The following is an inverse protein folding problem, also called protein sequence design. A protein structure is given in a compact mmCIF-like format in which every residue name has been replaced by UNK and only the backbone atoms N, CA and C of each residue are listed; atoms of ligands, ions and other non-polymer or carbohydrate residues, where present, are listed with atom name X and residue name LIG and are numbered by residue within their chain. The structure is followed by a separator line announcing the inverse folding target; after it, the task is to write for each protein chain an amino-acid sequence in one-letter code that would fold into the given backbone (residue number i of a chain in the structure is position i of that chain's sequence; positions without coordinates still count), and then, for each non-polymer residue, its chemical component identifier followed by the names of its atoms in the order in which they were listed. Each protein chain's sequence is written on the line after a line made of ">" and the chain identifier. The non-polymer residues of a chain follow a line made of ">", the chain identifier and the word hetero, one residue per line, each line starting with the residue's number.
data_IF_576676640173
#
_entry.id   IF_576676640173
#
_cell.length_a   1.000
_cell.length_b   1.000
_cell.length_c   1.000
_cell.angle_alpha   90.00
_cell.angle_beta   90.00
_cell.angle_gamma   90.00
#
_symmetry.space_group_name_H-M   'P 1'
#
loop_
_entity.id
_entity.type
_entity.pdbx_description
1 polymer ?
#
# COMPACT_ATOMS: atom_id res chain seq x y z
N UNK A 1 30.41 -15.49 -12.77
CA UNK A 1 28.81 -15.22 -12.04
C UNK A 1 28.05 -15.72 -12.67
N UNK A 2 27.34 -16.23 -12.68
CA UNK A 2 25.92 -16.34 -12.86
C UNK A 2 25.21 -15.65 -12.90
N UNK A 3 24.90 -15.16 -14.06
CA UNK A 3 23.48 -13.89 -14.40
C UNK A 3 22.41 -14.01 -13.63
N UNK A 4 22.28 -12.76 -12.50
CA UNK A 4 20.96 -12.62 -11.74
C UNK A 4 19.66 -13.08 -12.58
N UNK A 5 18.92 -13.96 -12.26
CA UNK A 5 17.49 -14.40 -12.77
C UNK A 5 16.74 -13.28 -13.26
N UNK A 6 17.07 -11.70 -11.93
CA UNK A 6 16.77 -10.75 -12.75
C UNK A 6 16.59 -9.84 -13.69
N UNK A 7 17.76 -10.42 -14.42
CA UNK A 7 18.18 -9.81 -15.42
C UNK A 7 17.70 -10.03 -16.98
N UNK A 8 17.37 -11.60 -16.52
CA UNK A 8 16.76 -12.29 -17.85
C UNK A 8 14.88 -12.60 -18.18
N UNK A 9 14.77 -11.09 -18.97
CA UNK A 9 13.09 -10.97 -18.97
C UNK A 9 12.59 -12.42 -19.53
N UNK A 10 13.15 -13.30 -20.27
CA UNK A 10 12.54 -14.80 -20.51
C UNK A 10 12.34 -15.41 -19.13
N UNK A 11 13.68 -15.66 -18.63
CA UNK A 11 13.31 -16.86 -17.28
C UNK A 11 12.26 -15.60 -16.26
N UNK A 12 12.00 -14.60 -16.04
CA UNK A 12 11.37 -13.80 -15.53
C UNK A 12 9.86 -14.14 -16.08
N UNK A 13 9.53 -14.40 -17.30
CA UNK A 13 8.17 -14.90 -17.78
C UNK A 13 7.74 -16.00 -17.51
N UNK A 14 8.75 -16.76 -17.60
CA UNK A 14 8.61 -18.08 -17.18
C UNK A 14 8.78 -18.82 -15.96
N UNK A 15 9.37 -17.99 -14.69
CA UNK A 15 8.91 -18.09 -13.47
C UNK A 15 7.25 -17.86 -13.07
N UNK A 16 6.87 -17.03 -14.16
CA UNK A 16 5.23 -16.65 -14.13
C UNK A 16 4.47 -17.72 -14.93
N UNK A 17 4.41 -18.46 -15.03
CA UNK A 17 3.98 -19.31 -15.96
C UNK A 17 3.67 -20.40 -14.89
N UNK A 18 4.67 -21.06 -13.93
CA UNK A 18 4.22 -21.98 -13.21
C UNK A 18 3.14 -21.67 -11.98
N UNK A 19 2.43 -22.50 -11.23
CA UNK A 19 1.38 -22.48 -10.59
C UNK A 19 2.03 -21.62 -9.38
N UNK A 20 1.06 -20.92 -8.99
CA UNK A 20 1.48 -19.69 -7.92
C UNK A 20 0.01 -19.91 -6.74
N UNK A 21 0.32 -19.75 -5.09
CA UNK A 21 -1.13 -19.85 -4.43
C UNK A 21 -1.79 -18.97 -5.21
N UNK A 22 -1.57 -17.78 -5.40
CA UNK A 22 -3.26 -17.14 -5.70
C UNK A 22 -4.05 -17.77 -7.16
N UNK A 23 -3.23 -18.45 -7.70
CA UNK A 23 -3.99 -19.53 -8.90
C UNK A 23 -5.02 -20.29 -8.33
N UNK A 24 -4.73 -20.85 -7.14
CA UNK A 24 -5.89 -22.26 -6.51
C UNK A 24 -6.64 -21.14 -5.23
N UNK A 25 -6.49 -19.98 -4.90
CA UNK A 25 -6.83 -19.32 -3.65
C UNK A 25 -6.90 -18.01 -3.51
N UNK A 26 -7.58 -17.55 -2.85
CA UNK A 26 -7.29 -16.08 -2.36
C UNK A 26 -6.67 -15.74 -1.55
N UNK A 27 -5.17 -14.68 -2.19
CA UNK A 27 -3.86 -14.56 -1.12
C UNK A 27 -4.20 -12.97 -0.61
N UNK A 28 -4.24 -12.87 0.39
CA UNK A 28 -4.08 -11.41 0.73
C UNK A 28 -3.19 -10.84 1.08
N UNK A 29 -2.66 -9.34 0.63
CA UNK A 29 -1.70 -8.45 1.35
C UNK A 29 -2.21 -7.19 1.81
N UNK A 30 -1.75 -6.81 2.95
CA UNK A 30 -2.06 -5.52 3.15
C UNK A 30 -0.74 -4.36 3.11
N UNK A 31 -1.59 -3.45 2.30
CA UNK A 31 -0.58 -2.26 2.61
C UNK A 31 -0.97 -1.09 2.99
N UNK A 32 -0.47 -0.07 3.37
CA UNK A 32 -0.44 1.78 3.88
C UNK A 32 0.22 2.70 3.39
N UNK A 33 -0.41 3.49 2.69
CA UNK A 33 0.38 4.68 1.89
C UNK A 33 0.34 5.84 3.05
N UNK A 34 1.63 6.72 3.75
CA UNK A 34 1.18 7.30 5.33
C UNK A 34 0.61 8.70 4.67
N UNK A 35 0.78 9.19 3.19
CA UNK A 35 0.38 10.28 2.68
C UNK A 35 0.41 11.46 3.69
N UNK A 36 1.89 11.93 4.29
CA UNK A 36 2.37 13.17 5.06
C UNK A 36 1.64 12.94 6.41
N UNK A 37 0.82 11.68 6.50
CA UNK A 37 -0.22 11.87 7.73
C UNK A 37 0.88 12.10 9.20
N UNK A 38 0.46 12.77 9.95
CA UNK A 38 0.73 13.04 11.55
C UNK A 38 1.23 12.03 12.00
N UNK A 39 2.64 12.04 13.17
CA UNK A 39 2.97 11.16 14.27
C UNK A 39 1.72 10.35 14.65
N UNK A 40 1.09 11.51 15.46
CA UNK A 40 -0.45 11.37 16.20
C UNK A 40 -1.54 10.35 15.18
N UNK A 41 -1.32 10.70 13.95
CA UNK A 41 -2.47 9.86 13.07
C UNK A 41 -1.75 8.05 13.07
N UNK A 42 -0.45 8.66 12.43
CA UNK A 42 0.03 6.93 12.02
C UNK A 42 0.58 6.21 13.91
N UNK A 43 0.73 6.97 15.13
CA UNK A 43 0.54 5.87 16.15
C UNK A 43 -0.81 5.58 15.99
N UNK A 44 -2.21 6.59 16.04
CA UNK A 44 -3.35 5.71 16.54
C UNK A 44 -3.92 4.85 15.40
N UNK A 45 -3.19 4.71 13.99
CA UNK A 45 -3.91 3.74 13.11
C UNK A 45 -2.39 2.33 13.62
N UNK A 46 -1.33 2.69 13.59
CA UNK A 46 -0.81 1.23 14.32
C UNK A 46 -1.18 0.72 15.62
N UNK A 47 -1.48 1.26 16.89
CA UNK A 47 -2.23 0.78 17.96
C UNK A 47 -3.51 0.12 17.59
N UNK A 48 -4.44 0.24 16.45
CA UNK A 48 -5.81 -0.39 16.43
C UNK A 48 -5.62 -1.66 15.65
N UNK A 49 -4.43 -1.30 14.59
CA UNK A 49 -4.25 -2.49 13.44
C UNK A 49 -3.47 -3.90 14.42
N UNK A 50 -4.11 -4.78 13.87
CA UNK A 50 -3.55 -6.31 14.24
C UNK A 50 -1.91 -6.53 13.57
N UNK A 51 -1.37 -5.44 13.61
CA UNK A 51 -0.01 -5.66 12.43
C UNK A 51 0.81 -7.00 12.63
N UNK A 52 0.84 -8.12 13.97
CA UNK A 52 2.37 -9.28 14.29
C UNK A 52 0.98 -10.30 12.66
N UNK A 53 -0.24 -9.63 12.52
CA UNK A 53 -1.08 -10.78 11.49
C UNK A 53 -1.09 -10.10 10.20
N UNK A 54 -0.87 -9.04 10.17
CA UNK A 54 -0.84 -8.41 8.36
C UNK A 54 0.12 -8.44 7.33
N UNK A 55 1.36 -8.56 8.43
CA UNK A 55 3.08 -8.61 7.57
C UNK A 55 2.82 -7.05 6.62
N UNK A 56 2.58 -6.44 7.22
CA UNK A 56 2.04 -4.66 6.50
C UNK A 56 2.89 -4.51 6.20
N UNK A 57 3.25 -3.92 4.77
CA UNK A 57 3.99 -2.84 3.93
C UNK A 57 3.45 -1.53 4.15
N UNK A 58 3.99 -0.83 4.28
CA UNK A 58 3.82 0.85 4.84
C UNK A 58 4.72 1.48 3.89
N UNK A 59 4.19 2.43 3.08
CA UNK A 59 5.00 2.81 1.93
C UNK A 59 5.25 4.63 2.37
N UNK A 60 6.08 5.09 2.66
CA UNK A 60 6.98 6.36 3.43
C UNK A 60 6.86 7.29 2.81
N UNK A 61 6.30 8.72 2.94
CA UNK A 61 6.44 9.97 2.44
C UNK A 61 7.54 11.03 3.32
N UNK A 62 7.84 10.72 3.96
CA UNK A 62 8.23 11.63 5.34
C UNK A 62 9.03 10.29 6.69
N UNK A 63 10.12 10.96 7.19
CA UNK A 63 10.44 10.39 8.88
C UNK A 63 9.46 10.62 9.33
N UNK A 64 9.43 9.10 10.37
CA UNK A 64 8.45 9.39 11.35
C UNK A 64 9.32 8.22 12.48
N UNK A 65 9.19 9.16 13.66
CA UNK A 65 9.61 8.00 15.23
C UNK A 65 8.81 6.88 15.12
N UNK A 66 7.74 6.79 14.75
CA UNK A 66 6.90 5.54 15.08
C UNK A 66 7.17 4.79 13.84
N UNK A 67 6.87 4.78 12.78
CA UNK A 67 7.51 4.22 11.73
C UNK A 67 8.88 3.66 12.10
N UNK A 68 10.03 4.41 12.21
CA UNK A 68 10.96 3.80 12.40
C UNK A 68 11.16 3.02 13.31
N UNK A 69 10.23 3.01 14.71
CA UNK A 69 10.48 2.20 15.76
C UNK A 69 9.62 0.88 15.30
N UNK A 70 8.32 0.87 14.57
CA UNK A 70 8.11 -0.12 14.06
C UNK A 70 8.46 -1.07 12.82
N UNK A 71 8.85 -0.78 12.10
CA UNK A 71 10.14 -1.27 11.38
C UNK A 71 11.32 -1.89 12.48
N UNK A 72 12.62 -1.05 13.18
CA UNK A 72 13.34 -2.13 13.79
C UNK A 72 12.39 -2.74 15.06
N UNK A 73 11.42 -3.07 15.14
CA UNK A 73 10.96 -4.65 15.79
C UNK A 73 10.36 -5.39 15.19
N UNK A 74 10.37 -5.29 13.67
CA UNK A 74 10.40 -6.03 12.94
C UNK A 74 8.85 -6.08 12.72
N UNK A 75 8.00 -4.69 13.23
CA UNK A 75 6.21 -5.16 12.82
C UNK A 75 5.84 -4.79 11.29
N UNK A 76 6.29 -3.94 10.56
CA UNK A 76 6.35 -3.89 9.51
C UNK A 76 7.27 -3.44 8.87
N UNK A 77 7.03 -3.87 7.00
CA UNK A 77 7.97 -3.62 6.46
C UNK A 77 7.55 -1.93 5.39
N UNK A 78 8.93 -1.55 4.73
CA UNK A 78 9.14 -0.14 4.35
C UNK A 78 9.17 -0.45 3.47
N UNK A 79 8.22 0.32 2.20
CA UNK A 79 8.49 1.31 0.93
C UNK A 79 8.26 2.41 0.71
N UNK A 80 9.03 2.59 -0.65
CA UNK A 80 8.97 4.29 -0.71
C UNK A 80 7.53 4.52 -1.54
N UNK A 81 7.05 6.38 -1.33
CA UNK A 81 5.78 6.84 -1.41
C UNK A 81 6.12 7.87 -2.81
N UNK A 82 6.78 7.86 -3.70
CA UNK A 82 7.76 9.13 -4.02
C UNK A 82 6.62 9.86 -4.84
N UNK A 83 6.53 11.34 -4.13
CA UNK A 83 5.08 12.41 -5.19
C UNK A 83 5.80 12.66 -6.26
N UNK A 84 5.93 11.94 -7.72
CA UNK A 84 6.55 13.10 -8.89
C UNK A 84 5.65 14.10 -9.24
N UNK A 85 4.35 14.30 -8.65
CA UNK A 85 3.99 15.64 -9.31
C UNK A 85 4.52 16.40 -9.04
N UNK A 86 3.81 17.94 -10.05
CA UNK A 86 4.63 19.43 -9.21
C UNK A 86 4.17 20.18 -8.34
N UNK A 87 5.50 20.28 -7.94
CA UNK A 87 5.30 21.37 -6.80
C UNK A 87 5.17 20.09 -5.25
N UNK A 88 5.68 18.83 -5.90
CA UNK A 88 6.51 17.66 -4.75
C UNK A 88 7.41 18.58 -3.65
N UNK A 89 7.17 18.07 -2.20
CA UNK A 89 8.04 18.55 -1.38
C UNK A 89 9.24 17.78 -1.27
N UNK A 90 9.33 16.43 -1.79
CA UNK A 90 10.24 15.33 -1.93
C UNK A 90 11.64 15.55 -3.03
N UNK A 91 11.61 16.45 -3.66
CA UNK A 91 11.66 17.53 -5.34
C UNK A 91 11.83 17.53 -6.28
N UNK A 92 12.04 18.59 -6.93
CA UNK A 92 12.08 19.42 -8.50
C UNK A 92 12.47 17.88 -9.99
N UNK A 93 12.93 16.71 -9.23
CA UNK A 93 12.90 16.04 -10.51
C UNK A 93 12.99 14.47 -9.71
N UNK A 94 13.20 13.56 -10.90
CA UNK A 94 12.32 12.28 -10.48
C UNK A 94 13.40 11.43 -9.74
N UNK A 95 14.62 11.93 -9.91
CA UNK A 95 15.57 11.63 -9.10
C UNK A 95 16.13 12.09 -7.93
N UNK A 96 15.85 13.43 -7.49
CA UNK A 96 15.60 13.55 -5.79
C UNK A 96 14.53 13.34 -5.23
N UNK A 97 13.49 13.06 -6.00
CA UNK A 97 12.10 12.37 -5.36
C UNK A 97 12.29 11.22 -4.55
N UNK A 98 12.56 10.29 -5.71
CA UNK A 98 13.31 9.15 -5.53
C UNK A 98 14.57 8.89 -4.08
N UNK A 99 15.59 9.62 -4.26
CA UNK A 99 16.84 9.80 -3.44
C UNK A 99 16.24 10.36 -2.05
N UNK A 100 15.06 11.56 -1.55
CA UNK A 100 14.49 11.73 -0.99
C UNK A 100 13.66 10.96 -0.19
N UNK A 101 12.68 10.04 -0.65
CA UNK A 101 12.27 8.82 -0.34
C UNK A 101 13.09 7.81 0.33
N UNK A 102 14.04 7.51 -0.33
CA UNK A 102 15.40 6.68 -0.20
C UNK A 102 15.40 6.58 1.13
N UNK A 103 15.89 8.52 1.54
CA UNK A 103 16.61 8.72 2.71
C UNK A 103 15.60 8.24 4.23
N UNK A 104 14.29 8.10 4.01
CA UNK A 104 13.29 7.54 4.66
C UNK A 104 13.14 6.36 4.96
N UNK A 105 13.71 5.59 3.86
CA UNK A 105 13.74 4.11 3.89
C UNK A 105 14.70 3.58 3.06
N UNK A 106 16.01 3.46 3.48
CA UNK A 106 17.15 3.33 2.45
C UNK A 106 17.26 1.53 1.83
N UNK A 107 16.33 0.99 2.88
CA UNK A 107 16.53 -0.21 2.53
C UNK A 107 14.88 -0.92 1.66
N UNK A 108 14.26 0.10 1.48
CA UNK A 108 12.91 -0.04 0.59
C UNK A 108 13.32 -0.89 -0.88
N UNK A 109 12.89 -1.80 -0.94
CA UNK A 109 12.97 -2.88 -2.37
C UNK A 109 11.60 -2.82 -3.09
N UNK A 110 10.65 -2.27 -3.04
CA UNK A 110 9.08 -1.86 -3.15
C UNK A 110 8.85 -0.15 -3.28
N UNK A 111 8.09 -0.10 -4.28
CA UNK A 111 7.60 1.08 -4.19
C UNK A 111 6.08 1.30 -4.84
N UNK A 112 5.44 2.43 -4.20
CA UNK A 112 3.94 2.68 -4.22
C UNK A 112 3.72 4.75 -4.95
N UNK A 113 4.38 4.90 -6.12
CA UNK A 113 4.09 6.24 -6.06
C UNK A 113 2.74 6.80 -5.61
N UNK A 114 2.72 7.89 -5.47
CA UNK A 114 1.84 8.86 -4.72
C UNK A 114 0.57 9.40 -5.76
N UNK A 115 -0.59 9.00 -5.74
CA UNK A 115 -1.62 9.02 -6.92
C UNK A 115 -1.28 7.64 -8.22
N UNK A 116 -0.75 7.18 -7.63
CA UNK A 116 -0.21 5.76 -8.96
C UNK A 116 0.03 6.45 -9.93
N UNK A 117 1.20 7.60 -10.11
CA UNK A 117 2.24 8.02 -10.68
C UNK A 117 2.90 7.03 -11.72
N UNK A 118 2.80 6.79 -12.94
CA UNK A 118 3.44 5.71 -13.75
C UNK A 118 3.94 5.93 -14.77
N UNK A 119 5.22 6.37 -15.21
CA UNK A 119 5.55 5.93 -16.41
C UNK A 119 6.95 5.25 -17.02
N UNK A 120 7.38 5.12 -17.47
CA UNK A 120 8.71 4.40 -18.36
C UNK A 120 9.70 4.61 -17.50
N UNK A 121 9.86 5.92 -18.08
CA UNK A 121 11.08 6.42 -17.08
C UNK A 121 11.12 6.33 -15.68
N UNK A 122 10.40 6.77 -14.65
CA UNK A 122 10.71 6.74 -13.69
C UNK A 122 10.87 4.70 -12.95
N UNK A 123 10.44 4.44 -14.07
CA UNK A 123 10.42 2.67 -13.67
C UNK A 123 11.94 2.32 -13.96
N UNK A 124 12.30 2.52 -15.34
CA UNK A 124 14.10 2.61 -15.77
C UNK A 124 14.53 2.91 -14.45
N UNK A 125 14.42 3.71 -13.96
CA UNK A 125 14.98 4.97 -12.76
C UNK A 125 15.46 4.09 -11.55
N UNK A 126 14.23 3.46 -11.23
CA UNK A 126 13.95 2.78 -9.96
C UNK A 126 14.27 1.57 -10.04
N UNK A 127 14.70 0.69 -10.87
CA UNK A 127 14.66 -0.48 -11.03
C UNK A 127 16.74 -0.65 -11.51
N UNK A 128 16.90 0.08 -12.34
CA UNK A 128 18.46 0.35 -12.79
C UNK A 128 19.43 0.93 -12.17
N UNK A 129 18.64 1.92 -10.94
CA UNK A 129 20.02 2.92 -10.25
C UNK A 129 19.80 2.98 -8.89
N UNK A 130 18.30 2.36 -8.39
CA UNK A 130 18.03 2.37 -7.40
C UNK A 130 17.68 0.95 -6.65
N UNK A 131 17.86 0.16 -7.01
CA UNK A 131 17.62 -1.74 -7.16
C UNK A 131 15.88 -2.17 -6.91
N UNK A 132 15.39 -0.93 -6.72
CA UNK A 132 13.64 -1.13 -6.60
C UNK A 132 13.17 -2.88 -7.39
N UNK A 133 12.43 -3.74 -6.71
CA UNK A 133 12.04 -5.02 -7.31
C UNK A 133 10.77 -4.97 -7.47
N UNK A 134 10.29 -4.24 -6.70
CA UNK A 134 8.65 -4.33 -7.16
C UNK A 134 7.95 -3.37 -7.29
N UNK A 135 6.97 -2.83 -8.08
CA UNK A 135 5.47 -1.65 -7.87
C UNK A 135 4.43 -2.08 -7.88
N UNK A 136 3.56 -1.16 -6.94
CA UNK A 136 2.35 -1.54 -6.78
C UNK A 136 1.43 -0.17 -7.33
N UNK A 137 1.49 0.37 -8.60
CA UNK A 137 1.01 1.65 -9.16
C UNK A 137 -0.78 1.14 -9.96
N UNK A 138 -0.59 0.04 -9.80
CA UNK A 138 -1.58 -0.53 -10.72
C UNK A 138 -3.38 -0.56 -10.05
N UNK A 139 -4.01 0.48 -9.83
CA UNK A 139 -5.11 0.05 -8.98
C UNK A 139 -6.42 0.03 -9.68
N UNK A 140 -6.51 -1.41 -8.80
CA UNK A 140 -8.01 -1.86 -9.71
C UNK A 140 -9.43 -1.79 -8.80
N UNK A 141 -10.74 -1.99 -9.05
CA UNK A 141 -11.64 -2.16 -8.20
C UNK A 141 -12.50 -3.52 -7.96
N UNK A 142 -11.73 -4.80 -7.17
CA UNK A 142 -12.12 -6.03 -7.60
C UNK A 142 -12.20 -6.66 -8.65
N UNK A 143 -11.01 -6.27 -9.01
CA UNK A 143 -10.75 -7.28 -10.36
C UNK A 143 -10.42 -8.52 -10.17
N UNK A 144 -10.99 -9.45 -11.25
CA UNK A 144 -10.97 -10.86 -10.83
C UNK A 144 -9.35 -11.49 -11.10
N UNK A 145 -9.13 -12.54 -10.18
CA UNK A 145 -7.81 -13.18 -11.14
C UNK A 145 -6.93 -12.63 -10.80
N UNK A 146 -6.38 -11.10 -9.89
CA UNK A 146 -5.37 -10.50 -10.10
C UNK A 146 -4.16 -11.19 -9.79
N UNK A 147 -2.91 -11.33 -10.48
CA UNK A 147 -1.66 -11.79 -10.22
C UNK A 147 -0.40 -10.77 -10.75
N UNK A 148 0.51 -11.18 -9.97
CA UNK A 148 1.64 -10.31 -10.30
C UNK A 148 2.38 -10.19 -11.96
N UNK A 149 2.74 -9.13 -12.41
CA UNK A 149 3.60 -9.07 -13.99
C UNK A 149 4.55 -8.52 -13.85
N UNK A 150 5.64 -8.78 -14.62
CA UNK A 150 6.56 -8.18 -14.73
C UNK A 150 6.16 -7.01 -15.81
N UNK A 151 6.78 -5.73 -16.03
CA UNK A 151 6.44 -4.17 -16.86
C UNK A 151 7.52 -4.62 -17.55
N UNK A 152 8.13 -3.81 -18.23
CA UNK A 152 9.40 -3.47 -19.48
C UNK A 152 10.49 -3.31 -18.81
N UNK A 153 10.40 -2.43 -17.71
CA UNK A 153 11.98 -2.28 -17.00
C UNK A 153 11.89 -3.30 -16.21
N UNK A 154 11.62 -4.56 -16.07
CA UNK A 154 11.73 -5.62 -15.05
C UNK A 154 11.36 -5.46 -13.31
N UNK A 155 10.14 -4.49 -13.06
CA UNK A 155 10.04 -4.58 -11.86
C UNK A 155 9.01 -5.29 -11.75
N UNK A 156 8.50 -6.16 -11.39
CA UNK A 156 7.11 -6.68 -10.78
C UNK A 156 6.31 -5.75 -10.21
N UNK A 157 4.79 -5.31 -11.21
CA UNK A 157 4.08 -4.86 -10.99
C UNK A 157 2.62 -6.09 -9.83
N UNK A 158 2.82 -5.70 -8.72
CA UNK A 158 1.67 -5.98 -7.67
C UNK A 158 0.53 -5.60 -7.70
N UNK A 159 -0.37 -5.52 -8.41
CA UNK A 159 -1.73 -4.38 -8.56
C UNK A 159 -2.33 -4.99 -7.44
N UNK A 160 -3.10 -3.60 -7.00
CA UNK A 160 -3.83 -3.42 -6.11
C UNK A 160 -5.10 -3.81 -6.05
N UNK A 161 -5.95 -4.78 -5.49
CA UNK A 161 -7.37 -5.41 -5.72
C UNK A 161 -8.20 -4.53 -5.16
N UNK A 162 -7.92 -3.35 -3.95
CA UNK A 162 -8.56 -2.68 -3.65
C UNK A 162 -8.16 -1.74 -2.88
N UNK A 163 -8.69 -0.38 -2.92
CA UNK A 163 -7.98 0.85 -2.07
C UNK A 163 -9.30 1.73 -1.58
N UNK A 164 -9.33 1.50 -0.21
CA UNK A 164 -10.32 2.08 0.94
C UNK A 164 -10.77 3.15 0.12
N UNK A 165 -9.81 4.23 -0.36
CA UNK A 165 -10.46 5.50 -0.67
C UNK A 165 -11.31 5.36 -2.26
N UNK A 166 -11.24 4.13 -3.01
CA UNK A 166 -11.83 4.07 -4.30
C UNK A 166 -12.90 3.35 -3.67
N UNK A 167 -12.86 2.65 -2.85
CA UNK A 167 -14.59 2.34 -2.02
C UNK A 167 -15.39 3.14 -1.88
N UNK A 168 -14.60 4.22 -1.07
CA UNK A 168 -15.41 5.70 -0.47
C UNK A 168 -15.94 6.08 -1.64
N UNK A 169 -15.25 6.51 -2.69
CA UNK A 169 -15.47 6.87 -4.12
C UNK A 169 -16.69 6.90 -4.54
N UNK A 170 -16.23 5.48 -5.21
CA UNK A 170 -17.44 4.81 -5.81
C UNK A 170 -18.72 4.27 -5.19
N UNK A 171 -19.05 5.17 -3.93
CA UNK A 171 -20.26 4.79 -2.93
C UNK A 171 -20.62 2.91 -3.04
N UNK A 172 -19.68 2.39 -2.72
CA UNK A 172 -20.02 1.18 -2.72
C UNK A 172 -20.08 0.42 -1.56
N UNK A 173 -20.66 1.35 -0.14
CA UNK A 173 -20.87 1.16 1.25
C UNK A 173 -19.45 0.95 1.87
N UNK A 174 -20.57 0.22 2.99
CA UNK A 174 -19.37 0.31 4.22
C UNK A 174 -19.28 -1.24 4.67
N UNK A 175 -19.18 -2.10 4.01
CA UNK A 175 -19.17 -3.55 3.91
C UNK A 175 -19.12 -4.40 2.37
N UNK A 176 -18.12 -5.48 2.79
CA UNK A 176 -17.84 -6.43 1.41
C UNK A 176 -18.90 -7.39 1.43
N UNK A 177 -20.18 -7.38 2.02
CA UNK A 177 -20.70 -8.80 1.74
C UNK A 177 -21.69 -8.84 0.56
N UNK A 178 -22.04 -7.95 -0.16
CA UNK A 178 -22.44 -7.51 -1.43
C UNK A 178 -21.18 -8.35 -2.34
N UNK A 179 -19.85 -8.12 -1.77
CA UNK A 179 -18.75 -8.09 -3.20
C UNK A 179 -17.83 -9.58 -2.73
N UNK A 180 -18.49 -10.32 -1.04
CA UNK A 180 -17.80 -11.49 -0.65
C UNK A 180 -17.34 -12.94 -1.91
N UNK A 181 -18.05 -12.66 -3.07
CA UNK A 181 -17.50 -13.41 -4.27
C UNK A 181 -16.21 -13.06 -4.55
N UNK A 182 -15.89 -11.93 -4.64
CA UNK A 182 -14.79 -11.21 -4.97
C UNK A 182 -13.56 -11.71 -4.29
N UNK A 183 -13.88 -11.57 -2.68
CA UNK A 183 -12.76 -11.36 -1.93
C UNK A 183 -12.74 -13.04 -1.73
N UNK A 184 -13.17 -13.79 -1.52
CA UNK A 184 -13.40 -15.27 -1.83
C UNK A 184 -12.73 -16.29 -3.01
N UNK A 185 -12.42 -15.80 -4.51
CA UNK A 185 -11.94 -16.10 -5.80
C UNK A 185 -11.01 -16.10 -5.56
N UNK A 186 -10.19 -17.54 -6.26
CA UNK A 186 -8.80 -17.19 -6.29
C UNK A 186 -8.37 -15.81 -6.67
N UNK A 187 -6.88 -15.48 -6.92
CA UNK A 187 -5.85 -14.27 -6.60
C UNK A 187 -5.68 -13.35 -5.56
N UNK A 188 -4.64 -12.49 -6.04
CA UNK A 188 -3.98 -11.72 -5.17
C UNK A 188 -5.34 -11.25 -4.60
N UNK A 189 -5.30 -10.52 -3.30
CA UNK A 189 -6.12 -9.85 -2.60
C UNK A 189 -5.48 -8.57 -2.03
N UNK A 190 -4.56 -7.44 -2.69
CA UNK A 190 -3.52 -6.42 -2.08
C UNK A 190 -4.48 -5.28 -1.54
N UNK A 191 -4.60 -5.09 -0.84
CA UNK A 191 -5.54 -3.98 0.15
C UNK A 191 -4.91 -3.16 0.23
N UNK A 192 -4.75 -1.81 0.15
CA UNK A 192 -4.23 -0.71 0.61
C UNK A 192 -5.45 0.32 1.37
N UNK A 193 -4.56 0.75 2.04
CA UNK A 193 -5.49 1.82 2.68
C UNK A 193 -4.57 2.96 3.91
N UNK A 194 -4.91 4.02 3.76
CA UNK A 194 -4.32 5.11 4.25
C UNK A 194 -4.44 5.27 5.87
N UNK A 195 -3.91 5.70 7.08
CA UNK A 195 -3.91 6.14 8.60
C UNK A 195 -4.47 7.21 8.25
N UNK A 196 -4.61 8.05 7.42
CA UNK A 196 -5.67 8.85 8.38
C UNK A 196 -7.46 8.57 7.72
N UNK A 197 -7.76 7.96 6.69
CA UNK A 197 -8.68 7.13 6.59
C UNK A 197 -9.10 6.45 7.91
N UNK A 198 -8.16 5.40 8.46
CA UNK A 198 -8.21 4.73 9.71
C UNK A 198 -8.48 5.57 10.84
N UNK A 199 -7.77 6.22 11.25
CA UNK A 199 -7.51 7.22 12.15
C UNK A 199 -9.19 7.47 12.61
N UNK A 200 -9.50 8.62 11.47
CA UNK A 200 -10.91 9.28 11.62
C UNK A 200 -12.21 8.00 11.39
N UNK A 201 -11.44 6.78 11.09
CA UNK A 201 -12.66 6.10 10.63
C UNK A 201 -13.85 6.99 9.48
N UNK A 202 -13.43 7.21 8.44
CA UNK A 202 -13.89 8.06 7.07
C UNK A 202 -15.16 7.05 6.24
N UNK A 203 -16.14 7.71 6.81
CA UNK A 203 -17.82 7.00 6.64
C UNK A 203 -17.76 7.27 5.05
N UNK A 204 -17.00 8.57 4.36
CA UNK A 204 -17.50 8.99 2.78
C UNK A 204 -16.58 9.72 2.72
N UNK A 205 -15.91 10.02 1.54
CA UNK A 205 -15.23 10.67 0.78
C UNK A 205 -14.81 12.34 0.94
N UNK A 206 -16.53 12.97 1.12
CA UNK A 206 -16.99 13.77 0.95
C UNK A 206 -16.48 14.95 2.35
N UNK A 207 -16.90 13.41 3.75
CA UNK A 207 -16.61 14.12 4.86
C UNK A 207 -15.09 14.10 5.43
N UNK A 208 -14.14 13.19 4.81
CA UNK A 208 -12.74 13.56 4.75
C UNK A 208 -12.31 14.99 3.84
N UNK A 209 -13.11 15.17 3.11
CA UNK A 209 -12.61 16.53 2.19
C UNK A 209 -13.04 17.91 3.21
N UNK A 210 -14.26 17.89 3.86
CA UNK A 210 -14.50 19.11 4.71
C UNK A 210 -13.79 18.97 5.78
N UNK A 211 -13.00 17.86 6.42
CA UNK A 211 -11.71 17.97 7.05
C UNK A 211 -11.14 18.70 6.89
N UNK A 212 -10.36 18.27 6.11
CA UNK A 212 -9.11 18.61 4.83
C UNK A 212 -9.13 20.54 5.14
N UNK A 213 -10.01 20.66 4.36
CA UNK A 213 -10.67 22.06 4.13
C UNK A 213 -11.41 22.61 5.13
N UNK A 214 -11.14 22.42 6.20
CA UNK A 214 -11.63 23.22 7.46
C UNK A 214 -9.98 23.57 8.02
N UNK A 215 -8.61 23.16 7.64
CA UNK A 215 -7.65 23.29 8.32
C UNK A 215 -6.61 23.83 7.14
N UNK A 216 -5.47 24.75 7.40
CA UNK A 216 -4.16 24.81 6.43
C UNK A 216 -3.36 23.30 6.07
N UNK A 217 -2.94 23.34 5.72
CA UNK A 217 -1.86 22.28 5.11
C UNK A 217 -1.13 21.49 6.25
N UNK A 218 -0.48 22.88 6.94
CA UNK A 218 0.42 22.48 8.19
C UNK A 218 -0.55 22.25 9.54
N UNK A 219 -1.70 22.77 9.63
CA UNK A 219 -2.20 21.88 10.67
C UNK A 219 -3.43 20.61 9.99
N UNK A 220 -3.23 20.12 9.43
CA UNK A 220 -3.43 18.95 9.00
C UNK A 220 -2.40 17.97 9.00
N UNK A 221 -1.29 18.47 8.68
CA UNK A 221 -0.11 17.71 8.41
C UNK A 221 0.63 17.09 9.86
N UNK A 222 -0.05 17.94 10.93
CA UNK A 222 0.42 17.98 12.37
C UNK A 222 -0.67 17.91 13.12
N UNK A 223 -1.93 17.01 13.04
CA UNK A 223 -3.17 16.77 13.48
C UNK A 223 -3.12 15.96 14.52
N UNK A 224 -3.65 16.23 15.66
CA UNK A 224 -2.95 15.66 17.38
C UNK A 224 -3.91 14.90 17.42
N UNK A 225 -4.02 13.70 18.66
CA UNK A 225 -4.92 12.68 19.35
C UNK A 225 -5.96 13.50 19.94
N UNK A 226 -5.92 14.83 20.41
CA UNK A 226 -7.43 15.49 20.53
C UNK A 226 -8.38 16.09 19.59
N UNK A 227 -7.47 15.98 18.47
CA UNK A 227 -8.44 16.55 17.26
C UNK A 227 -8.69 15.39 16.43
N UNK A 228 -8.16 14.05 16.32
CA UNK A 228 -8.37 12.47 15.89
C UNK A 228 -9.39 12.11 16.11
N UNK A 229 -9.31 12.45 18.10
CA UNK A 229 -10.59 11.70 19.04
C UNK A 229 -12.25 12.85 18.70
N UNK A 230 -11.70 14.10 18.83
CA UNK A 230 -12.75 15.13 18.47
C UNK A 230 -13.67 14.84 17.21
N UNK A 231 -12.74 14.86 16.23
CA UNK A 231 -13.78 14.40 14.59
C UNK A 231 -13.50 13.16 14.20
N UNK A 232 -13.08 11.80 15.08
CA UNK A 232 -13.50 10.70 14.73
C UNK A 232 -14.86 10.05 14.44
N UNK A 233 -15.62 9.40 13.48
CA UNK A 233 -16.56 9.33 12.79
C UNK A 233 -17.20 8.09 14.08
N UNK A 234 -18.18 7.88 14.58
CA UNK A 234 -18.34 6.58 15.63
C UNK A 234 -19.39 5.52 15.47
N UNK A 235 -19.87 5.72 14.09
CA UNK A 235 -20.77 4.90 13.39
C UNK A 235 -19.28 4.23 12.48
N UNK A 236 -19.96 3.61 11.58
CA UNK A 236 -19.49 2.61 10.71
C UNK A 236 -18.39 3.54 9.54
N UNK A 237 -17.29 2.81 9.06
CA UNK A 237 -16.25 3.86 8.34
C UNK A 237 -15.41 2.51 7.75
N UNK A 238 -14.28 3.42 7.41
CA UNK A 238 -13.56 2.99 6.69
C UNK A 238 -12.55 1.70 7.40
N UNK A 239 -12.02 2.30 8.93
CA UNK A 239 -11.81 1.26 10.10
C UNK A 239 -12.55 0.03 9.88
N UNK A 240 -13.85 0.31 9.67
CA UNK A 240 -14.45 -1.28 9.99
C UNK A 240 -14.83 -2.37 8.90
N UNK A 241 -14.94 -0.98 7.55
CA UNK A 241 -14.55 -2.01 6.47
C UNK A 241 -13.13 -2.50 6.28
N UNK A 242 -11.95 -2.08 6.38
CA UNK A 242 -10.79 -2.72 6.75
C UNK A 242 -10.65 -4.15 7.92
N UNK A 243 -11.44 -3.63 8.99
CA UNK A 243 -11.10 -4.62 9.29
C UNK A 243 -12.68 -5.72 9.58
N UNK A 244 -13.63 -5.54 8.54
CA UNK A 244 -13.97 -6.76 7.67
C UNK A 244 -13.36 -7.34 6.70
N UNK A 245 -12.41 -7.18 6.34
CA UNK A 245 -11.57 -7.69 5.05
C UNK A 245 -10.53 -8.63 6.21
N UNK A 246 -10.11 -8.28 7.05
CA UNK A 246 -9.34 -9.00 7.54
C UNK A 246 -9.88 -9.96 8.49
N UNK A 247 -10.49 -9.93 9.20
CA UNK A 247 -11.65 -10.95 9.95
C UNK A 247 -11.86 -11.82 8.90
N UNK A 248 -12.90 -11.63 7.33
CA UNK A 248 -12.34 -12.58 6.61
C UNK A 248 -11.26 -13.09 6.24
N UNK A 249 -10.21 -12.71 5.77
CA UNK A 249 -8.84 -13.28 5.53
C UNK A 249 -9.12 -14.45 6.94
N UNK A 250 -8.78 -14.09 7.61
CA UNK A 250 -8.87 -15.16 9.29
C UNK A 250 -9.72 -16.39 8.99
N UNK A 251 -10.90 -15.85 9.29
CA UNK A 251 -12.31 -16.90 9.10
C UNK A 251 -12.16 -17.79 8.26
N UNK A 252 -11.37 -17.51 6.83
CA UNK A 252 -11.10 -18.18 5.61
C UNK A 252 -9.77 -19.03 5.70
N UNK A 253 -8.63 -18.35 6.58
CA UNK A 253 -7.84 -19.06 6.65
C UNK A 253 -6.90 -19.26 5.24
N UNK A 254 -7.20 -17.94 4.92
CA UNK A 254 -5.95 -17.62 3.37
C UNK A 254 -4.66 -16.91 3.68
N UNK A 255 -3.65 -17.10 3.35
CA UNK A 255 -2.62 -16.74 3.28
C UNK A 255 -2.35 -15.43 3.21
N UNK A 256 -1.46 -14.77 4.43
CA UNK A 256 -1.47 -13.23 4.47
C UNK A 256 -0.03 -13.19 3.82
N UNK A 257 0.31 -12.79 3.19
CA UNK A 257 1.49 -12.68 2.70
C UNK A 257 1.90 -11.05 2.41
N UNK A 258 3.56 -10.38 2.74
CA UNK A 258 3.76 -9.21 2.48
C UNK A 258 4.11 -8.86 0.86
N UNK A 259 4.29 -7.93 0.56
CA UNK A 259 4.49 -7.31 -0.66
C UNK A 259 6.20 -8.17 -1.28
N UNK A 260 7.33 -8.67 -0.13
CA UNK A 260 8.37 -8.91 -0.18
C UNK A 260 8.29 -10.62 -0.45
N UNK A 261 7.04 -10.81 0.42
CA UNK A 261 6.25 -12.78 0.26
C UNK A 261 6.52 -13.14 -1.39
N UNK A 262 5.30 -12.01 -1.74
CA UNK A 262 4.69 -12.01 -3.33
C UNK A 262 6.01 -11.91 -4.47
N UNK A 263 6.98 -11.17 -3.93
CA UNK A 263 8.00 -11.34 -4.58
C UNK A 263 8.93 -12.40 -5.00
N UNK A 264 9.20 -12.84 -3.70
CA UNK A 264 9.84 -13.86 -3.02
C UNK A 264 9.36 -15.76 -3.94
N UNK A 265 7.56 -15.39 -3.85
CA UNK A 265 6.81 -16.53 -4.39
C UNK A 265 7.04 -16.20 -6.00
N UNK A 266 6.77 -15.37 -6.37
CA UNK A 266 7.23 -15.19 -8.09
C UNK A 266 8.39 -15.62 -8.66
N UNK A 267 9.44 -15.65 -7.72
CA UNK A 267 10.87 -15.70 -8.73
C UNK A 267 11.42 -17.00 -8.33
N UNK A 268 10.65 -17.71 -7.05
CA UNK A 268 11.28 -18.77 -6.91
C UNK A 268 11.11 -20.11 -7.46
#
# INVERSE_FOLDING_TARGET
>A
MTPDITDNMAALVEKLRQSHLWDEQPVFCFTSDIDWASEAVIGNFFQKMPLELLKLTTYVTHTSEIIERYYKDGKIIRGIHPNFLPGSSQGDSFREVIETCLSFAPEATTTRSHRAFDVTDTAHLLKNEYHIRTCSNCITTMAPHIAPFWIESKLLQIPVFLEEGSFLYNDLGLSIQPYLKYFTSPGLKVISFHPMNMAFNTPYIAWMRQIKDSMSREEFNNISHEMIEAKRNREKGAYDLIMEIINLAQRIQAPILSIEDIYQHTIA
#
